data_IF_671412862976
#
_entry.id   IF_671412862976
#
_cell.length_a   1.000
_cell.length_b   1.000
_cell.length_c   1.000
_cell.angle_alpha   90.00
_cell.angle_beta   90.00
_cell.angle_gamma   90.00
#
_symmetry.space_group_name_H-M   'P 1'
#
loop_
_entity.id
_entity.type
_entity.pdbx_description
1 polymer ?
#
# COMPACT_ATOMS: atom_id res chain seq x y z
N UNK A 1 28.09 -11.07 3.75
CA UNK A 1 27.34 -11.30 2.71
C UNK A 1 26.31 -10.61 2.09
N UNK A 2 26.46 -9.18 1.85
CA UNK A 2 25.39 -8.20 1.48
C UNK A 2 24.57 -8.53 0.81
N UNK A 3 23.45 -8.73 1.68
CA UNK A 3 21.95 -9.22 0.95
C UNK A 3 20.99 -7.85 0.22
N UNK A 4 21.33 -7.13 -0.83
CA UNK A 4 20.06 -6.38 -1.27
C UNK A 4 18.84 -6.51 -0.93
N UNK A 5 18.06 -5.41 -0.62
CA UNK A 5 16.57 -5.46 -0.50
C UNK A 5 16.15 -5.33 -2.20
N UNK A 6 15.24 -5.65 -2.34
CA UNK A 6 14.72 -5.79 -3.64
C UNK A 6 12.94 -6.43 -4.14
N UNK A 7 11.94 -5.26 -4.52
CA UNK A 7 10.64 -6.16 -4.53
C UNK A 7 10.46 -6.01 -6.07
N UNK A 8 11.64 -6.10 -6.63
CA UNK A 8 11.45 -6.48 -8.42
C UNK A 8 11.98 -8.07 -8.56
N UNK A 9 11.16 -8.59 -9.21
CA UNK A 9 11.93 -10.15 -9.43
C UNK A 9 12.30 -10.26 -10.50
N UNK A 10 13.52 -11.61 -10.04
CA UNK A 10 14.63 -11.75 -10.55
C UNK A 10 14.25 -11.65 -12.36
N UNK A 11 13.16 -12.17 -12.60
CA UNK A 11 13.17 -11.48 -13.99
C UNK A 11 13.19 -10.13 -14.86
N UNK A 12 12.84 -9.40 -13.51
CA UNK A 12 13.54 -7.71 -13.70
C UNK A 12 14.48 -7.09 -13.45
N UNK A 13 15.39 -7.58 -12.78
CA UNK A 13 16.90 -7.85 -12.91
C UNK A 13 18.39 -8.56 -13.47
N UNK A 14 17.67 -9.26 -14.19
CA UNK A 14 19.03 -10.07 -14.63
C UNK A 14 20.07 -10.10 -13.94
N UNK A 15 19.42 -10.84 -12.56
CA UNK A 15 20.57 -10.86 -11.95
C UNK A 15 20.40 -13.09 -11.70
N UNK A 16 21.40 -13.61 -12.18
CA UNK A 16 21.28 -14.95 -12.22
C UNK A 16 21.89 -15.84 -10.52
N UNK A 17 21.33 -16.08 -9.54
CA UNK A 17 21.90 -15.97 -8.35
C UNK A 17 21.32 -15.38 -6.72
N UNK A 18 20.00 -14.58 -6.74
CA UNK A 18 19.41 -14.75 -5.60
C UNK A 18 18.28 -15.03 -5.51
N UNK A 19 17.53 -15.74 -5.03
CA UNK A 19 16.03 -15.77 -4.50
C UNK A 19 16.41 -15.43 -3.48
N UNK A 20 15.61 -14.03 -3.67
CA UNK A 20 15.27 -13.78 -2.24
C UNK A 20 13.66 -13.99 -2.20
N UNK A 21 13.85 -14.88 -1.26
CA UNK A 21 12.41 -15.01 -1.37
C UNK A 21 11.77 -13.72 0.29
N UNK A 22 11.62 -12.95 -0.13
CA UNK A 22 11.33 -11.54 0.83
C UNK A 22 9.87 -11.98 1.79
N UNK A 23 9.35 -13.00 1.07
CA UNK A 23 7.82 -13.80 1.66
C UNK A 23 8.84 -14.47 3.05
N UNK A 24 9.31 -15.83 2.25
CA UNK A 24 9.45 -16.53 3.55
C UNK A 24 10.36 -16.06 4.47
N UNK A 25 10.97 -15.08 4.05
CA UNK A 25 11.70 -13.95 5.52
C UNK A 25 10.65 -13.24 6.06
N UNK A 26 9.78 -12.41 5.53
CA UNK A 26 8.83 -11.84 6.32
C UNK A 26 7.89 -12.69 6.91
N UNK A 27 7.66 -13.70 6.81
CA UNK A 27 6.84 -14.87 7.53
C UNK A 27 7.80 -15.41 8.48
N UNK A 28 8.77 -15.77 8.14
CA UNK A 28 9.82 -16.58 9.75
C UNK A 28 9.84 -15.50 10.67
N UNK A 29 10.08 -14.06 10.07
CA UNK A 29 10.27 -12.84 10.92
C UNK A 29 9.28 -13.02 12.16
N UNK A 30 7.72 -12.55 11.28
CA UNK A 30 6.39 -12.65 12.46
C UNK A 30 6.57 -13.76 12.73
N UNK A 31 6.82 -14.63 12.48
CA UNK A 31 6.29 -16.26 13.14
C UNK A 31 7.74 -16.21 14.59
N UNK A 32 9.13 -15.80 14.51
CA UNK A 32 10.23 -15.39 15.31
C UNK A 32 9.76 -14.84 16.38
N UNK A 33 9.16 -13.27 15.81
CA UNK A 33 8.50 -12.41 16.93
C UNK A 33 7.50 -13.28 18.17
N UNK A 34 6.58 -13.61 16.96
CA UNK A 34 5.73 -14.56 17.65
C UNK A 34 6.10 -15.47 18.87
N UNK A 35 7.28 -15.96 18.85
CA UNK A 35 8.25 -16.82 20.21
C UNK A 35 8.98 -16.15 21.07
N UNK A 36 9.21 -14.65 20.75
CA UNK A 36 9.66 -13.81 21.70
C UNK A 36 8.49 -12.78 22.38
N UNK A 37 7.71 -12.45 21.21
CA UNK A 37 6.60 -11.49 22.19
C UNK A 37 5.07 -11.95 21.55
N UNK A 38 4.27 -11.78 22.79
CA UNK A 38 2.82 -11.91 22.71
C UNK A 38 2.28 -11.27 21.91
N UNK A 39 2.27 -11.52 20.34
CA UNK A 39 1.75 -10.68 19.40
C UNK A 39 0.03 -11.11 19.16
N UNK A 40 -0.88 -10.34 19.19
CA UNK A 40 -2.14 -10.53 18.64
C UNK A 40 -1.91 -10.94 16.65
N UNK A 41 -2.29 -12.17 16.24
CA UNK A 41 -2.13 -12.04 14.82
C UNK A 41 -3.22 -12.17 13.87
N UNK A 42 -4.15 -11.59 15.27
CA UNK A 42 -5.02 -10.58 13.72
C UNK A 42 -4.98 -8.89 13.65
N UNK A 43 -3.92 -8.78 14.37
CA UNK A 43 -3.21 -7.07 14.20
C UNK A 43 -2.02 -7.45 13.41
N UNK A 44 -1.43 -7.84 12.66
CA UNK A 44 -0.22 -8.00 11.71
C UNK A 44 -0.73 -7.04 10.52
N UNK A 45 0.15 -6.12 10.58
CA UNK A 45 0.03 -4.73 9.51
C UNK A 45 1.38 -4.84 9.23
N UNK A 46 1.04 -4.48 7.52
CA UNK A 46 2.54 -3.84 6.60
C UNK A 46 2.55 -2.52 6.39
N UNK A 47 3.98 -1.71 6.71
CA UNK A 47 3.80 -0.59 6.01
C UNK A 47 4.72 -0.06 5.50
N UNK A 48 4.82 0.19 4.01
CA UNK A 48 5.70 0.23 3.30
C UNK A 48 6.38 1.76 2.54
N UNK A 49 7.28 2.19 2.49
CA UNK A 49 7.46 3.48 1.62
C UNK A 49 8.79 2.84 0.67
N UNK A 50 8.07 3.42 -0.43
CA UNK A 50 8.87 3.67 -2.15
C UNK A 50 9.14 2.06 -2.48
N UNK A 51 9.87 1.57 -2.33
CA UNK A 51 10.49 -0.05 -2.78
C UNK A 51 9.31 -0.95 -1.82
N UNK A 52 9.53 -0.62 -0.58
CA UNK A 52 9.02 -1.08 0.50
C UNK A 52 7.28 -1.02 0.29
N UNK A 53 7.18 -0.57 -0.24
CA UNK A 53 5.29 0.10 -0.71
C UNK A 53 5.21 -1.19 -1.48
N UNK A 54 5.98 -1.12 -2.25
CA UNK A 54 5.96 -2.25 -3.65
C UNK A 54 5.76 -3.72 -3.19
N UNK A 55 6.58 -4.16 -1.73
CA UNK A 55 6.55 -4.94 -1.61
C UNK A 55 5.74 -5.39 -0.84
N UNK A 56 5.07 -4.11 0.30
CA UNK A 56 3.43 -4.45 0.58
C UNK A 56 2.51 -4.47 -0.08
N UNK A 57 2.11 -3.91 -1.70
CA UNK A 57 1.40 -4.46 -2.54
C UNK A 57 1.78 -6.42 -2.76
N UNK A 58 2.79 -6.41 -3.02
CA UNK A 58 3.47 -7.96 -3.45
C UNK A 58 2.69 -8.62 -2.34
N UNK A 59 2.84 -8.19 -0.68
CA UNK A 59 2.58 -8.99 0.22
C UNK A 59 0.48 -9.35 -0.04
N UNK A 60 0.42 -8.16 0.11
CA UNK A 60 -1.24 -7.82 0.21
C UNK A 60 -1.84 -8.97 -0.62
N UNK A 61 -1.49 -9.18 -2.13
CA UNK A 61 -1.44 -9.38 -3.25
C UNK A 61 -1.57 -11.33 -3.37
N UNK A 62 -0.32 -11.63 -2.73
CA UNK A 62 0.03 -12.78 -2.77
C UNK A 62 -0.24 -13.63 -1.40
N UNK A 63 0.18 -12.97 -0.44
CA UNK A 63 -0.53 -13.30 0.89
C UNK A 63 -1.78 -12.65 1.77
N UNK A 64 -2.59 -12.26 1.89
CA UNK A 64 -3.53 -11.65 2.31
C UNK A 64 -4.53 -12.43 3.16
N UNK A 65 -3.95 -13.53 3.73
CA UNK A 65 -4.31 -14.38 4.39
C UNK A 65 -3.22 -14.41 6.20
N UNK A 66 -2.84 -13.28 6.13
CA UNK A 66 -1.19 -12.77 6.88
C UNK A 66 -0.95 -11.62 7.31
N UNK A 67 -1.86 -10.76 6.82
CA UNK A 67 -2.05 -9.41 7.22
C UNK A 67 -3.74 -8.72 7.09
N UNK A 68 -3.67 -7.83 8.36
CA UNK A 68 -5.03 -7.41 8.42
C UNK A 68 -5.25 -5.81 7.87
N UNK A 69 -4.18 -5.49 7.44
CA UNK A 69 -3.99 -4.29 6.43
C UNK A 69 -2.45 -3.96 5.93
N UNK A 70 -2.64 -3.27 4.85
CA UNK A 70 -1.34 -2.77 4.23
C UNK A 70 -1.60 -0.99 4.20
N UNK A 71 -0.64 -0.67 4.26
CA UNK A 71 0.04 0.79 4.18
C UNK A 71 1.14 1.34 3.52
N UNK A 72 0.67 1.81 1.80
CA UNK A 72 1.50 1.75 1.07
C UNK A 72 1.65 3.47 0.78
N UNK A 73 3.02 4.08 0.71
CA UNK A 73 3.50 5.31 1.13
C UNK A 73 4.42 5.32 0.02
N UNK A 74 4.29 6.66 -1.15
CA UNK A 74 5.18 6.62 -2.51
C UNK A 74 5.43 5.88 -3.16
N UNK A 75 4.47 4.92 -3.49
CA UNK A 75 4.61 3.59 -4.76
C UNK A 75 3.38 3.40 -5.18
N UNK A 76 3.43 3.51 -6.48
CA UNK A 76 2.11 3.04 -7.02
C UNK A 76 1.89 1.20 -7.37
N UNK A 77 0.77 0.52 -7.79
CA UNK A 77 0.74 -0.75 -8.31
C UNK A 77 1.47 -1.13 -9.30
N UNK A 78 2.49 -1.59 -9.63
CA UNK A 78 2.75 -2.15 -10.57
C UNK A 78 1.94 -3.38 -11.59
N UNK A 79 1.48 -3.48 -13.21
CA UNK A 79 0.98 -4.26 -13.40
C UNK A 79 1.70 -6.33 -13.18
N UNK A 80 2.45 -6.15 -13.15
CA UNK A 80 2.97 -7.22 -12.36
C UNK A 80 2.60 -8.03 -11.18
N UNK A 81 2.60 -7.36 -10.35
CA UNK A 81 2.14 -7.44 -8.67
C UNK A 81 0.78 -7.53 -8.89
N UNK A 82 0.03 -6.72 -9.78
CA UNK A 82 -1.60 -6.58 -9.93
C UNK A 82 -2.12 -8.17 -10.34
N UNK A 83 -1.42 -8.94 -11.36
CA UNK A 83 -1.39 -10.03 -11.82
C UNK A 83 -2.15 -10.85 -10.45
N UNK A 84 -0.78 -11.07 -9.60
CA UNK A 84 -0.39 -11.62 -8.17
C UNK A 84 -1.92 -11.85 -7.27
N UNK A 85 -2.58 -10.09 -7.27
CA UNK A 85 -3.55 -10.15 -6.57
C UNK A 85 -5.01 -10.92 -7.11
N UNK A 86 -5.16 -11.54 -8.35
CA UNK A 86 -5.85 -11.88 -8.98
C UNK A 86 -6.73 -13.24 -8.59
N UNK A 87 -7.91 -13.12 -8.16
CA UNK A 87 -8.58 -14.05 -7.00
C UNK A 87 -8.04 -14.67 -5.96
N UNK A 88 -7.03 -13.52 -5.05
CA UNK A 88 -7.02 -13.76 -4.11
C UNK A 88 -8.13 -12.44 -2.83
N UNK A 89 -7.79 -12.70 -1.47
CA UNK A 89 -8.79 -12.44 -0.59
C UNK A 89 -8.53 -10.79 -0.53
N UNK A 90 -9.42 -9.97 -0.32
CA UNK A 90 -9.37 -8.41 -0.36
C UNK A 90 -8.80 -8.29 1.28
N UNK A 91 -7.92 -7.01 1.44
CA UNK A 91 -7.28 -6.80 2.62
C UNK A 91 -7.55 -5.16 2.54
N UNK A 92 -8.08 -4.52 3.80
CA UNK A 92 -7.83 -3.17 4.37
C UNK A 92 -6.72 -2.71 3.48
N UNK A 93 -7.11 -1.58 2.61
CA UNK A 93 -5.71 -0.66 2.27
C UNK A 93 -5.83 0.85 2.52
N UNK A 94 -4.41 1.02 3.01
CA UNK A 94 -4.20 2.80 3.15
C UNK A 94 -3.15 3.25 1.87
N UNK A 95 -3.46 4.30 1.19
CA UNK A 95 -2.30 4.85 0.34
C UNK A 95 -2.34 6.01 0.48
N UNK A 96 -1.19 6.60 0.60
CA UNK A 96 -0.18 8.18 0.43
C UNK A 96 0.33 8.40 -0.29
N UNK A 97 -0.37 8.99 -1.37
CA UNK A 97 0.79 9.69 -2.69
C UNK A 97 0.95 10.82 -2.90
N UNK A 98 2.17 11.05 -3.23
CA UNK A 98 2.24 12.57 -4.09
C UNK A 98 2.06 12.53 -5.15
N UNK A 99 1.03 13.88 -5.87
CA UNK A 99 0.98 13.43 -7.18
C UNK A 99 1.65 14.49 -8.18
N UNK A 100 3.25 14.71 -7.57
CA UNK A 100 3.97 15.12 -8.46
C UNK A 100 5.29 14.10 -8.23
N UNK A 101 5.05 12.79 -7.30
CA UNK A 101 6.89 12.23 -7.56
C UNK A 101 7.08 12.00 -8.96
N UNK A 102 8.16 11.79 -9.09
CA UNK A 102 8.90 11.44 -10.55
C UNK A 102 9.48 9.92 -10.23
N UNK A 103 9.39 9.32 -9.04
CA UNK A 103 10.24 7.77 -9.03
C UNK A 103 8.93 7.31 -9.09
N UNK A 104 7.71 7.51 -8.66
CA UNK A 104 6.47 6.37 -8.95
C UNK A 104 5.29 7.27 -9.39
N UNK A 105 5.37 7.54 -10.59
CA UNK A 105 4.37 8.96 -11.31
C UNK A 105 2.77 8.47 -11.09
N UNK A 106 2.14 9.75 -10.36
CA UNK A 106 0.92 9.31 -10.22
C UNK A 106 -0.07 9.56 -11.58
N UNK A 107 0.23 9.35 -12.74
CA UNK A 107 0.20 9.33 -14.02
C UNK A 107 0.44 7.58 -14.46
N UNK A 108 1.06 7.14 -13.83
CA UNK A 108 1.49 5.68 -14.54
C UNK A 108 3.20 5.77 -15.25
N UNK A 109 3.62 4.82 -15.36
CA UNK A 109 4.96 5.16 -16.19
C UNK A 109 5.39 3.36 -16.88
N UNK A 110 5.48 3.46 -18.08
CA UNK A 110 6.04 2.50 -19.06
C UNK A 110 7.19 2.22 -19.02
N UNK A 111 8.32 1.12 -18.89
CA UNK A 111 9.45 1.29 -18.78
C UNK A 111 9.67 -0.02 -19.65
N UNK A 112 10.55 -0.18 -21.07
CA UNK A 112 11.28 -1.29 -21.68
C UNK A 112 12.38 -1.73 -21.30
N UNK A 113 12.63 -2.54 -20.12
CA UNK A 113 14.01 -3.55 -19.78
C UNK A 113 14.64 -3.59 -20.87
N UNK A 114 16.33 -3.53 -20.57
CA UNK A 114 16.94 -4.19 -21.69
C UNK A 114 16.79 -5.52 -22.28
N UNK A 115 16.44 -6.73 -21.37
CA UNK A 115 15.69 -7.64 -21.57
C UNK A 115 13.97 -7.50 -22.33
N UNK A 116 13.86 -6.55 -23.23
CA UNK A 116 12.62 -6.57 -23.93
C UNK A 116 11.03 -7.01 -23.19
N UNK A 117 11.59 -6.82 -22.03
CA UNK A 117 10.13 -6.67 -21.11
C UNK A 117 9.52 -5.31 -20.50
N UNK A 118 8.05 -5.42 -20.60
CA UNK A 118 7.58 -4.33 -20.35
C UNK A 118 7.48 -4.03 -18.48
N UNK A 119 7.60 -2.91 -18.11
CA UNK A 119 7.31 -2.82 -16.78
C UNK A 119 6.19 -1.21 -16.82
N UNK A 120 4.84 -1.92 -16.02
CA UNK A 120 4.25 -0.98 -16.71
C UNK A 120 3.64 -0.35 -15.27
N UNK A 121 4.16 0.58 -14.62
CA UNK A 121 3.36 1.02 -13.10
C UNK A 121 2.11 1.66 -13.77
N UNK A 122 0.83 1.11 -13.05
CA UNK A 122 -0.27 1.89 -13.55
C UNK A 122 -0.60 3.42 -12.68
N UNK A 123 -0.67 4.08 -13.41
CA UNK A 123 -1.40 5.66 -13.36
C UNK A 123 -2.87 5.54 -12.18
N UNK A 124 -2.36 6.03 -11.42
CA UNK A 124 -3.49 6.43 -10.21
C UNK A 124 -4.86 5.75 -10.35
N UNK A 125 -5.70 6.67 -11.85
CA UNK A 125 -7.29 6.15 -11.94
C UNK A 125 -6.92 4.41 -12.18
N UNK A 126 -5.78 3.81 -13.15
CA UNK A 126 -5.97 2.34 -13.72
C UNK A 126 -5.57 1.64 -11.87
N UNK A 127 -4.55 1.71 -11.27
CA UNK A 127 -4.70 1.15 -10.06
C UNK A 127 -6.00 1.10 -9.18
N UNK A 128 -6.77 2.56 -8.97
CA UNK A 128 -7.58 2.42 -8.39
C UNK A 128 -8.79 1.77 -8.80
N UNK A 129 -9.01 1.49 -10.29
CA UNK A 129 -9.89 0.83 -10.84
C UNK A 129 -9.68 -0.81 -10.51
N UNK A 130 -8.43 -1.17 -10.60
CA UNK A 130 -8.29 -2.57 -10.11
C UNK A 130 -7.80 -2.71 -9.01
N UNK A 131 -7.67 -1.74 -7.97
CA UNK A 131 -7.31 -1.94 -6.44
C UNK A 131 -9.32 -2.31 -6.07
N UNK A 132 -9.98 -1.17 -6.74
CA UNK A 132 -11.67 -1.12 -6.16
C UNK A 132 -12.47 -2.43 -6.50
N UNK A 133 -11.71 -2.90 -7.69
CA UNK A 133 -12.22 -4.41 -8.70
C UNK A 133 -12.02 -5.35 -7.22
N UNK A 134 -11.13 -5.40 -7.48
CA UNK A 134 -10.01 -6.54 -6.87
C UNK A 134 -10.94 -6.87 -5.03
N UNK A 135 -10.90 -5.74 -4.65
CA UNK A 135 -11.59 -5.46 -3.17
C UNK A 135 -13.14 -5.55 -3.42
N UNK A 136 -13.99 -5.61 -4.20
CA UNK A 136 -15.05 -5.37 -4.44
C UNK A 136 -16.12 -5.10 -4.03
N UNK A 137 -15.06 -3.46 -4.08
CA UNK A 137 -15.87 -1.84 -3.77
C UNK A 137 -17.04 -1.29 -4.55
N UNK A 138 -17.98 -0.85 -3.87
CA UNK A 138 -18.82 -0.05 -4.18
C UNK A 138 -18.43 1.21 -4.84
N UNK A 139 -17.75 1.81 -6.59
CA UNK A 139 -18.05 2.76 -6.54
C UNK A 139 -18.39 4.18 -6.35
N UNK A 140 -19.96 3.25 -6.60
CA UNK A 140 -20.75 5.19 -6.12
C UNK A 140 -21.40 5.86 -5.12
N UNK A 141 -19.74 5.30 -4.03
CA UNK A 141 -19.99 5.39 -2.81
C UNK A 141 -18.62 6.44 -2.60
N UNK A 142 -17.88 6.35 -3.33
CA UNK A 142 -16.11 6.95 -2.88
C UNK A 142 -16.67 8.34 -2.16
N UNK A 143 -16.11 8.70 -0.88
CA UNK A 143 -16.35 10.14 -0.52
C UNK A 143 -15.05 10.65 -0.73
N UNK A 144 -14.30 11.93 -1.06
CA UNK A 144 -13.55 13.08 -1.71
C UNK A 144 -13.72 13.81 -0.89
N UNK A 145 -12.39 14.37 0.71
CA UNK A 145 -12.49 15.52 1.24
C UNK A 145 -10.98 16.49 1.21
N UNK A 146 -11.16 17.12 0.95
CA UNK A 146 -9.61 17.94 1.52
C UNK A 146 -9.57 17.74 2.85
N UNK A 147 -8.39 17.41 3.76
CA UNK A 147 -8.29 16.88 5.29
C UNK A 147 -7.25 17.37 5.64
N UNK A 148 -6.47 18.55 5.04
CA UNK A 148 -5.56 19.01 5.58
C UNK A 148 -5.63 20.42 6.12
N UNK A 149 -5.23 20.85 6.91
CA UNK A 149 -5.88 21.83 7.81
C UNK A 149 -4.85 23.39 6.95
N UNK A 150 -5.91 24.41 7.33
CA UNK A 150 -5.20 25.69 6.74
C UNK A 150 -3.75 26.20 7.18
N UNK A 151 -3.09 25.50 7.86
CA UNK A 151 -1.82 25.77 8.14
C UNK A 151 -0.32 24.62 7.89
N UNK A 152 -1.56 23.72 7.39
CA UNK A 152 -0.21 22.43 6.88
C UNK A 152 0.21 23.42 5.22
N UNK A 153 1.32 22.77 5.35
CA UNK A 153 2.28 23.25 3.85
C UNK A 153 1.88 22.28 2.71
N UNK A 154 1.44 21.50 3.24
CA UNK A 154 0.92 20.16 1.84
C UNK A 154 -0.44 20.17 1.73
N UNK A 155 -1.25 20.28 1.10
CA UNK A 155 -2.63 20.19 0.81
C UNK A 155 -2.75 18.47 0.72
N UNK A 156 -3.78 18.10 1.47
CA UNK A 156 -4.25 16.30 1.25
C UNK A 156 -5.37 16.38 0.83
N UNK A 157 -5.53 16.10 -0.08
CA UNK A 157 -7.03 14.82 -0.42
C UNK A 157 -7.13 13.52 0.30
N UNK A 158 -8.63 13.74 0.62
CA UNK A 158 -8.22 11.86 0.76
C UNK A 158 -9.74 11.27 0.05
N UNK A 159 -9.61 10.59 -0.48
CA UNK A 159 -10.46 9.55 -1.11
C UNK A 159 -10.77 8.47 -0.49
N UNK A 160 -11.92 8.07 0.04
CA UNK A 160 -12.59 6.70 0.80
C UNK A 160 -13.82 6.08 0.41
N UNK A 161 -13.27 4.59 0.12
CA UNK A 161 -14.24 3.28 -0.42
C UNK A 161 -14.31 2.88 0.98
N UNK A 162 -15.38 2.41 1.26
CA UNK A 162 -15.61 1.22 2.59
C UNK A 162 -16.72 0.56 2.47
N UNK A 163 -17.66 0.56 1.31
CA UNK A 163 -18.38 -0.22 0.57
C UNK A 163 -17.50 -1.79 0.24
N UNK A 164 -16.40 -2.08 0.53
CA UNK A 164 -16.19 -3.33 -0.09
C UNK A 164 -16.52 -4.42 0.57
N UNK A 165 -15.50 -5.56 -0.08
CA UNK A 165 -15.79 -7.18 0.39
C UNK A 165 -15.31 -7.54 1.54
N UNK A 166 -15.79 -7.96 2.83
CA UNK A 166 -14.56 -8.32 3.92
C UNK A 166 -14.36 -7.15 4.54
N UNK A 167 -15.39 -6.16 4.71
CA UNK A 167 -14.59 -4.96 5.23
C UNK A 167 -13.42 -4.46 5.25
N UNK A 168 -12.81 -4.62 3.80
CA UNK A 168 -11.81 -4.26 3.55
C UNK A 168 -11.68 -3.25 2.76
N UNK A 169 -11.90 -1.65 3.15
CA UNK A 169 -11.44 -0.63 2.42
C UNK A 169 -10.59 -0.52 1.74
N UNK A 170 -10.52 0.95 0.92
CA UNK A 170 -9.43 1.55 0.36
C UNK A 170 -9.40 3.02 0.77
N UNK A 171 -8.43 3.12 1.31
CA UNK A 171 -8.16 4.65 1.78
C UNK A 171 -7.05 5.47 1.15
N UNK A 172 -7.15 6.50 0.34
CA UNK A 172 -6.13 7.20 0.13
C UNK A 172 -6.09 8.72 0.67
N UNK A 173 -4.69 9.03 0.87
CA UNK A 173 -4.40 10.50 1.02
C UNK A 173 -3.43 10.98 0.03
N UNK A 174 -3.77 11.81 -1.18
CA UNK A 174 -3.04 12.69 -2.55
C UNK A 174 -2.45 13.80 -1.87
N UNK A 175 -1.57 13.31 -1.54
CA UNK A 175 -0.67 14.88 -1.25
C UNK A 175 -0.14 15.84 -2.92
N UNK A 176 -0.84 16.81 -2.74
CA UNK A 176 -0.89 17.57 -3.77
C UNK A 176 0.05 18.19 -3.98
N UNK A 177 0.93 18.22 -5.32
CA UNK A 177 2.09 18.94 -5.76
C UNK A 177 2.90 18.24 -5.09
N UNK A 178 3.21 17.54 -4.17
CA UNK A 178 4.30 17.34 -3.14
C UNK A 178 4.72 15.46 -4.20
N UNK A 179 5.98 15.62 -4.05
CA UNK A 179 7.24 14.37 -4.86
C UNK A 179 7.05 13.38 -4.20
N UNK A 180 8.28 12.41 -4.29
CA UNK A 180 8.88 11.36 -3.36
C UNK A 180 8.68 11.80 -2.15
N UNK A 181 7.96 10.69 -1.20
CA UNK A 181 8.57 11.48 0.19
C UNK A 181 7.07 10.74 1.07
N UNK A 182 7.55 11.02 2.47
CA UNK A 182 6.47 10.23 3.51
C UNK A 182 5.18 11.18 3.85
N UNK A 183 5.72 12.24 3.37
CA UNK A 183 4.03 13.46 3.83
C UNK A 183 4.33 14.01 5.33
N UNK A 184 5.10 13.70 6.12
CA UNK A 184 4.95 13.49 7.51
C UNK A 184 4.61 15.28 7.95
N UNK A 185 5.23 16.35 7.21
CA UNK A 185 4.83 17.84 7.39
C UNK A 185 3.16 18.03 6.74
N UNK A 186 2.37 16.89 7.04
CA UNK A 186 0.97 17.21 6.89
C UNK A 186 0.18 17.58 7.86
N UNK A 187 -0.37 18.43 7.93
CA UNK A 187 -1.44 18.36 9.20
C UNK A 187 -2.42 17.93 8.90
N UNK A 188 -3.26 17.32 9.20
CA UNK A 188 -4.48 16.67 9.04
C UNK A 188 -5.54 16.85 9.85
N UNK A 189 -7.25 17.12 9.37
CA UNK A 189 -8.05 16.98 10.04
C UNK A 189 -8.76 15.35 9.72
N UNK A 190 -8.07 14.73 11.26
CA UNK A 190 -8.65 12.86 11.44
C UNK A 190 -9.99 12.70 11.44
N UNK A 191 -10.52 11.33 10.92
CA UNK A 191 -11.86 11.16 11.10
C UNK A 191 -12.88 11.14 12.66
N UNK A 192 -12.36 11.19 13.06
CA UNK A 192 -13.41 11.96 14.94
C UNK A 192 -13.30 13.21 14.69
N UNK A 193 -12.58 14.24 14.06
CA UNK A 193 -12.36 15.56 13.69
C UNK A 193 -11.80 16.42 14.26
N UNK A 194 -10.92 15.81 15.01
CA UNK A 194 -9.36 15.95 16.17
C UNK A 194 -8.50 16.58 14.52
N UNK A 195 -7.56 17.33 15.18
CA UNK A 195 -6.30 17.97 13.99
C UNK A 195 -5.46 16.85 14.99
N UNK A 196 -4.42 16.38 13.81
CA UNK A 196 -3.59 15.02 13.95
C UNK A 196 -2.67 14.99 12.64
N UNK A 197 -1.80 14.26 12.46
CA UNK A 197 -0.87 13.59 10.77
C UNK A 197 -1.41 12.71 10.37
N UNK A 198 -0.63 12.35 9.48
CA UNK A 198 -0.56 11.33 8.83
C UNK A 198 -0.24 9.92 9.35
N UNK A 199 1.22 9.60 10.28
CA UNK A 199 1.00 8.72 11.16
C UNK A 199 -0.01 8.21 12.18
N UNK A 200 -0.47 9.26 13.12
CA UNK A 200 -1.60 9.19 13.17
C UNK A 200 -2.97 8.71 13.23
N UNK A 201 -3.08 9.47 11.58
CA UNK A 201 -4.36 8.52 10.87
C UNK A 201 -3.85 7.02 10.21
N UNK A 202 -2.72 6.87 10.26
CA UNK A 202 -2.13 5.13 10.01
C UNK A 202 -2.80 4.23 11.05
N UNK A 203 -2.22 4.79 12.57
CA UNK A 203 -2.59 4.20 13.67
C UNK A 203 -4.61 4.20 13.82
N UNK A 204 -5.00 5.25 13.19
CA UNK A 204 -6.16 5.00 13.25
C UNK A 204 -7.05 3.99 12.63
N UNK A 205 -5.95 3.63 11.01
CA UNK A 205 -6.50 2.80 10.44
C UNK A 205 -6.66 1.34 11.08
N UNK A 206 -5.06 1.38 11.48
CA UNK A 206 -4.73 -0.23 12.11
C UNK A 206 -5.50 -0.44 13.31
N UNK A 207 -6.44 0.38 13.95
CA UNK A 207 -7.18 0.08 15.05
C UNK A 207 -8.46 -0.07 14.46
N UNK A 208 -8.64 0.01 13.44
CA UNK A 208 -9.95 -0.04 13.05
C UNK A 208 -10.24 -1.23 12.46
N UNK A 209 -9.14 -1.82 11.28
CA UNK A 209 -9.17 -2.54 11.02
C UNK A 209 -8.75 -4.28 11.11
N UNK A 210 -9.07 -4.67 12.30
CA UNK A 210 -8.12 -5.99 12.50
C UNK A 210 -8.71 -7.10 11.71
N UNK A 211 -7.79 -8.37 11.36
CA UNK A 211 -8.36 -9.32 10.61
C UNK A 211 -9.38 -9.93 11.13
N UNK A 212 -10.29 -10.25 10.11
CA UNK A 212 -11.86 -11.13 10.91
C UNK A 212 -11.28 -12.74 10.77
N UNK A 213 -11.28 -12.87 11.76
CA UNK A 213 -11.17 -14.56 11.83
C UNK A 213 -12.06 -15.08 10.46
N UNK A 214 -11.40 -16.25 10.21
CA UNK A 214 -11.55 -16.82 9.15
C UNK A 214 -12.60 -17.45 9.56
N UNK A 215 -13.59 -17.82 9.19
CA UNK A 215 -14.76 -18.27 8.79
C UNK A 215 -14.86 -19.97 9.27
#
# INVERSE_FOLDING_TARGET
MEQGWGYLDQDELNVRDVYTDDWNFFAALVDDIGTQARIDPSRVYVIGFSNGGSLGYRIMCEYPQRVAGVVIIASTLSSYTANHCVNTAPVPLMMILGTADRIFPFGGSAEIKSDGRLILQLSFQQQMTFLAQHQKCRLAGGTTRTVSTMESPIRVVRDFYDQCAGGAPILLYALMEYGHGYGGAASITRDDGSLGTLEEAMFDFFAAYPAQAAP
#
